data_IF_363120577866
#
_entry.id   IF_363120577866
#
_cell.length_a   1.000
_cell.length_b   1.000
_cell.length_c   1.000
_cell.angle_alpha   90.00
_cell.angle_beta   90.00
_cell.angle_gamma   90.00
#
_symmetry.space_group_name_H-M   'P 1'
#
loop_
_entity.id
_entity.type
_entity.pdbx_description
1 polymer ?
#
# COMPACT_ATOMS: atom_id res chain seq x y z
N UNK A 1 21.12 -0.12 -4.55
CA UNK A 1 19.89 -0.61 -4.41
C UNK A 1 18.97 -0.07 -3.66
N UNK A 2 17.98 1.22 -3.65
CA UNK A 2 17.75 1.67 -2.79
C UNK A 2 16.54 0.89 -2.59
N UNK A 3 15.40 0.30 -2.49
CA UNK A 3 14.07 -0.59 -2.22
C UNK A 3 14.21 -1.65 -0.98
N UNK A 4 15.57 -2.45 -0.99
CA UNK A 4 15.31 -3.68 -0.13
C UNK A 4 15.93 -3.05 1.43
N UNK A 5 16.43 -1.79 1.55
CA UNK A 5 16.87 -1.17 2.85
C UNK A 5 15.98 -1.12 3.71
N UNK A 6 14.40 -0.80 3.42
CA UNK A 6 13.46 -0.34 5.06
C UNK A 6 12.82 -1.45 5.10
N UNK A 7 12.75 -2.67 5.33
CA UNK A 7 11.91 -3.89 5.84
C UNK A 7 10.61 -3.25 6.41
N UNK A 8 9.75 -2.89 5.22
CA UNK A 8 8.55 -2.77 5.32
C UNK A 8 8.13 -3.75 4.31
N UNK A 9 6.51 -4.92 5.01
CA UNK A 9 5.42 -5.76 4.29
C UNK A 9 4.72 -4.93 3.85
N UNK A 10 4.20 -5.28 2.42
CA UNK A 10 2.58 -4.84 2.64
C UNK A 10 1.96 -6.66 2.30
N UNK A 11 0.93 -6.65 2.89
CA UNK A 11 -0.04 -7.79 2.68
C UNK A 11 -1.20 -7.34 2.12
N UNK A 12 -1.76 -8.06 1.14
CA UNK A 12 -3.14 -7.79 0.95
C UNK A 12 -4.23 -8.34 1.54
N UNK A 13 -5.16 -8.03 1.97
CA UNK A 13 -5.86 -8.05 3.22
C UNK A 13 -7.39 -8.95 2.14
N UNK A 14 -7.61 -8.01 1.79
CA UNK A 14 -9.20 -7.90 0.95
C UNK A 14 -9.55 -7.17 -0.50
N UNK A 15 -10.05 -7.61 -1.75
CA UNK A 15 -10.32 -7.13 -2.49
C UNK A 15 -12.00 -6.98 -2.81
N UNK A 16 -12.54 -5.66 -2.43
CA UNK A 16 -14.16 -5.96 -2.15
C UNK A 16 -14.49 -4.45 -3.27
N UNK A 17 -15.69 -4.65 -3.78
CA UNK A 17 -16.29 -3.70 -4.52
C UNK A 17 -15.09 -2.22 -5.07
N UNK A 18 -14.33 -2.85 -5.50
CA UNK A 18 -12.86 -1.60 -6.23
C UNK A 18 -11.98 -1.28 -4.94
N UNK A 19 -12.65 -1.89 -3.25
CA UNK A 19 -11.63 -1.26 -2.79
C UNK A 19 -10.65 -2.86 -2.44
N UNK A 20 -9.28 -1.76 -2.45
CA UNK A 20 -8.49 -2.99 -1.71
C UNK A 20 -8.20 -3.09 -0.88
N UNK A 21 -7.75 -3.70 0.31
CA UNK A 21 -7.30 -3.26 1.72
C UNK A 21 -5.81 -3.80 1.87
N UNK A 22 -4.82 -3.21 2.25
CA UNK A 22 -3.88 -3.66 2.82
C UNK A 22 -3.08 -3.61 4.11
N UNK A 23 -2.64 -4.53 4.57
CA UNK A 23 -1.82 -4.00 6.31
C UNK A 23 -0.15 -4.23 5.28
N UNK A 24 0.00 -2.52 5.98
CA UNK A 24 1.55 -2.56 6.17
C UNK A 24 2.35 -2.20 7.53
N UNK A 25 2.94 -3.23 7.06
CA UNK A 25 4.25 -4.01 8.64
C UNK A 25 5.58 -3.62 8.51
N UNK A 26 6.18 -3.33 9.47
CA UNK A 26 7.61 -3.31 9.32
C UNK A 26 7.66 -1.50 9.81
N UNK A 27 9.08 -1.36 8.31
CA UNK A 27 9.11 0.15 8.63
C UNK A 27 8.28 1.39 7.81
N UNK A 28 7.30 0.51 7.14
CA UNK A 28 5.70 0.97 6.47
C UNK A 28 5.34 1.66 7.83
N UNK A 29 4.98 0.95 8.91
CA UNK A 29 4.69 1.51 10.28
C UNK A 29 5.33 2.23 11.20
N UNK A 30 5.96 2.57 11.08
CA UNK A 30 6.87 2.86 12.00
C UNK A 30 7.28 4.77 11.73
N UNK A 31 6.98 4.71 10.56
CA UNK A 31 7.25 6.55 9.91
C UNK A 31 6.07 7.20 9.35
N UNK A 32 5.40 7.70 9.41
CA UNK A 32 3.86 8.31 9.24
C UNK A 32 4.16 8.98 8.21
N UNK A 33 4.91 9.85 7.37
CA UNK A 33 5.71 10.42 6.45
C UNK A 33 5.84 9.46 4.83
N UNK A 34 6.57 8.10 5.90
CA UNK A 34 6.91 7.17 4.98
C UNK A 34 5.56 6.56 4.21
N UNK A 35 4.10 6.05 5.29
CA UNK A 35 3.40 4.90 5.26
C UNK A 35 1.97 5.73 4.04
N UNK A 36 1.89 6.91 4.21
CA UNK A 36 1.39 8.43 3.13
C UNK A 36 1.49 8.11 1.67
N UNK A 37 3.05 8.00 1.48
CA UNK A 37 3.98 8.05 0.21
C UNK A 37 3.77 6.55 0.01
N UNK A 38 4.04 5.57 0.63
CA UNK A 38 3.62 4.34 0.03
C UNK A 38 2.38 4.13 -0.40
N UNK A 39 1.55 4.65 0.97
CA UNK A 39 -0.01 3.95 -0.13
C UNK A 39 -0.39 5.13 -1.26
N UNK A 40 -0.27 6.50 -1.43
CA UNK A 40 -0.12 6.71 -2.56
C UNK A 40 0.24 6.38 -3.82
N UNK A 41 1.68 5.69 -3.76
CA UNK A 41 2.56 4.95 -4.69
C UNK A 41 1.64 3.66 -5.13
N UNK A 42 1.16 2.88 -4.07
CA UNK A 42 0.54 1.63 -4.77
C UNK A 42 -0.75 2.19 -4.98
N UNK A 43 -1.49 3.49 -4.26
CA UNK A 43 -2.90 3.25 -4.86
C UNK A 43 -2.89 3.82 -6.53
N UNK A 44 -1.80 4.67 -7.10
CA UNK A 44 -1.02 5.04 -8.26
C UNK A 44 -1.55 4.06 -9.20
N UNK A 45 0.06 2.72 -8.52
CA UNK A 45 0.06 1.79 -9.33
C UNK A 45 -1.19 0.94 -10.06
N UNK A 46 -1.98 0.55 -8.56
CA UNK A 46 -3.22 -0.27 -8.78
C UNK A 46 -3.89 0.12 -9.57
N UNK A 47 -4.02 1.53 -9.82
CA UNK A 47 -5.36 2.27 -9.97
C UNK A 47 -5.05 1.94 -11.62
N UNK A 48 -4.06 2.42 -12.13
CA UNK A 48 -2.88 2.67 -13.48
C UNK A 48 -3.10 0.98 -14.41
N UNK A 49 -2.80 -0.07 -12.96
CA UNK A 49 -2.60 -1.47 -13.89
C UNK A 49 -3.99 -1.95 -13.90
N UNK A 50 -4.91 -2.04 -12.75
CA UNK A 50 -6.40 -2.55 -12.35
C UNK A 50 -7.28 -1.26 -12.53
N UNK A 51 -8.42 -1.32 -13.66
CA UNK A 51 -9.53 -0.41 -13.46
C UNK A 51 -10.72 -0.41 -12.96
N UNK A 52 -11.04 -1.69 -12.16
CA UNK A 52 -11.54 -2.34 -11.59
C UNK A 52 -10.98 -1.50 -9.78
N UNK A 53 -9.59 -1.46 -9.69
CA UNK A 53 -9.69 -0.48 -8.24
C UNK A 53 -9.80 0.52 -8.48
N UNK A 54 -10.94 0.98 -7.48
CA UNK A 54 -11.36 2.77 -7.36
C UNK A 54 -10.25 3.67 -6.05
N UNK A 55 -9.91 2.07 -4.74
CA UNK A 55 -9.45 2.62 -3.79
C UNK A 55 -8.99 1.73 -3.29
N UNK A 56 -7.20 2.58 -2.72
CA UNK A 56 -6.54 1.30 -1.10
C UNK A 56 -6.84 1.75 -0.26
N UNK A 57 -7.32 1.05 0.92
CA UNK A 57 -6.86 1.48 2.42
C UNK A 57 -5.96 0.99 2.68
N UNK A 58 -5.24 1.72 3.88
CA UNK A 58 -4.07 0.95 4.57
C UNK A 58 -4.54 0.77 5.88
N UNK A 59 -4.44 -0.72 6.77
CA UNK A 59 -4.47 -0.64 8.02
C UNK A 59 -2.93 -0.69 8.31
N UNK A 60 -2.72 -0.35 9.55
CA UNK A 60 -1.84 0.38 10.11
C UNK A 60 -1.63 -0.99 11.50
#
# INVERSE_FOLDING_TARGET
PAVERDGGVIQLDSFKNGIVTVNLRGACSGCPSSTVTLKSGIENLLTSMLPEVQEVVALT
#
